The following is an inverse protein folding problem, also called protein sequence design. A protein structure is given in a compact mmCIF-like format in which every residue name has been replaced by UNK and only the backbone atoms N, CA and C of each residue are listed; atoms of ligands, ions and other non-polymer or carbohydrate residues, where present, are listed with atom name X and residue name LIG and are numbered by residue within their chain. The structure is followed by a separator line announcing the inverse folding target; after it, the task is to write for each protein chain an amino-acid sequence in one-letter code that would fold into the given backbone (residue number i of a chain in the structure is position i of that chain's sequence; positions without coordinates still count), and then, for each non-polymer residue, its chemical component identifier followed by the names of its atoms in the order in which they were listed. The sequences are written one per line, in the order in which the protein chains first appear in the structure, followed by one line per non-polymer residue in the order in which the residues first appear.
data_IF_109814325400
#
_entry.id   IF_109814325400
#
_cell.length_a   1.000
_cell.length_b   1.000
_cell.length_c   1.000
_cell.angle_alpha   90.00
_cell.angle_beta   90.00
_cell.angle_gamma   90.00
#
_symmetry.space_group_name_H-M   'P 1'
#
loop_
_entity.id
_entity.type
_entity.pdbx_description
1 polymer ?
#
# COMPACT_ATOMS: atom_id res chain seq x y z
N UNK A 1 19.51 27.54 6.70
CA UNK A 1 18.26 28.13 6.73
C UNK A 1 16.90 27.10 7.43
N UNK A 2 16.64 27.62 9.08
CA UNK A 2 15.57 26.18 9.53
C UNK A 2 14.53 26.35 8.62
N UNK A 3 14.16 25.50 7.87
CA UNK A 3 12.56 25.33 7.20
C UNK A 3 11.64 24.72 8.48
N UNK A 4 11.46 25.45 9.25
CA UNK A 4 9.97 25.55 10.28
C UNK A 4 9.16 24.35 9.14
N UNK A 5 9.10 22.87 9.02
CA UNK A 5 8.04 22.09 8.81
C UNK A 5 6.79 22.26 9.61
N UNK A 6 6.42 23.05 8.30
CA UNK A 6 5.22 23.70 8.74
C UNK A 6 4.00 22.26 9.06
N UNK A 7 3.71 21.88 10.64
CA UNK A 7 3.29 20.68 10.76
C UNK A 7 1.27 20.88 10.36
N UNK A 8 1.24 21.69 9.67
CA UNK A 8 -0.26 21.52 9.03
C UNK A 8 -0.37 20.72 7.72
N UNK A 9 -0.70 19.03 7.77
CA UNK A 9 -1.01 18.77 6.66
C UNK A 9 -2.54 19.31 6.10
N UNK A 10 -2.10 20.11 4.64
CA UNK A 10 -3.15 20.96 3.83
C UNK A 10 -3.97 19.77 3.30
N UNK A 11 -4.74 19.64 3.97
CA UNK A 11 -6.16 18.61 3.37
C UNK A 11 -6.33 18.48 2.01
N UNK A 12 -6.24 19.85 1.71
CA UNK A 12 -6.46 20.24 -0.17
C UNK A 12 -5.75 19.44 -0.47
N UNK A 13 -4.20 19.42 -0.17
CA UNK A 13 -3.61 18.53 -1.54
C UNK A 13 -3.31 17.27 -1.22
N UNK A 14 -3.43 16.88 -0.10
CA UNK A 14 -4.22 15.46 0.31
C UNK A 14 -5.23 14.63 -0.14
N UNK A 15 -6.17 15.58 -0.52
CA UNK A 15 -7.33 15.12 -1.12
C UNK A 15 -7.00 15.14 -2.77
N UNK A 16 -6.49 16.26 -2.75
CA UNK A 16 -5.66 16.79 -4.80
C UNK A 16 -5.38 14.98 -5.27
N UNK A 17 -4.18 14.83 -4.35
CA UNK A 17 -3.31 13.78 -4.53
C UNK A 17 -4.07 12.50 -4.59
N UNK A 18 -4.61 12.15 -4.07
CA UNK A 18 -6.17 11.29 -3.77
C UNK A 18 -6.92 10.95 -5.36
N UNK A 19 -7.52 12.56 -5.45
CA UNK A 19 -8.52 12.45 -6.47
C UNK A 19 -8.07 12.67 -7.94
N UNK A 20 -6.97 13.25 -8.49
CA UNK A 20 -5.83 13.55 -9.17
C UNK A 20 -5.58 11.98 -9.63
N UNK A 21 -4.92 10.94 -8.57
CA UNK A 21 -4.46 9.42 -9.31
C UNK A 21 -6.08 8.81 -9.54
N UNK A 22 -6.75 9.15 -8.50
CA UNK A 22 -7.98 7.96 -9.18
C UNK A 22 -8.57 8.55 -10.41
N UNK A 23 -8.62 9.69 -10.61
CA UNK A 23 -9.24 10.21 -12.06
C UNK A 23 -8.33 9.92 -13.10
N UNK A 24 -7.10 9.52 -13.23
CA UNK A 24 -6.03 9.12 -14.05
C UNK A 24 -6.34 7.68 -13.98
N UNK A 25 -6.42 6.58 -12.88
CA UNK A 25 -6.59 5.90 -13.31
C UNK A 25 -8.49 4.86 -13.21
N UNK A 26 -9.03 5.88 -13.24
CA UNK A 26 -10.43 5.74 -14.43
C UNK A 26 -10.50 6.66 -15.86
N UNK A 27 -9.93 7.35 -16.02
CA UNK A 27 -9.39 7.60 -17.72
C UNK A 27 -8.73 6.40 -18.27
N UNK A 28 -7.96 5.69 -17.81
CA UNK A 28 -6.75 4.53 -18.48
C UNK A 28 -7.86 2.96 -17.91
N UNK A 29 -8.71 2.66 -17.07
CA UNK A 29 -9.55 1.52 -16.74
C UNK A 29 -10.84 1.81 -17.20
N UNK A 30 -11.98 2.69 -17.14
CA UNK A 30 -13.27 3.08 -17.61
C UNK A 30 -13.31 2.58 -19.13
N UNK A 31 -12.72 3.14 -19.82
CA UNK A 31 -13.19 2.41 -21.05
C UNK A 31 -13.12 1.07 -21.34
N UNK A 32 -12.14 0.07 -20.85
CA UNK A 32 -11.90 -0.81 -20.84
C UNK A 32 -13.43 -1.89 -19.73
N UNK A 33 -13.52 -1.22 -19.01
CA UNK A 33 -14.22 -1.59 -17.99
C UNK A 33 -16.22 -0.99 -19.14
N UNK A 34 -16.25 -0.18 -19.40
CA UNK A 34 -17.72 0.06 -20.63
C UNK A 34 -17.56 -0.63 -21.52
N UNK A 35 -16.74 -1.06 -22.16
CA UNK A 35 -16.49 -2.34 -23.53
C UNK A 35 -16.91 -3.54 -23.04
N UNK A 36 -16.15 -4.19 -21.74
CA UNK A 36 -16.86 -5.42 -21.36
C UNK A 36 -18.24 -5.58 -20.45
N UNK A 37 -18.92 -4.67 -20.71
CA UNK A 37 -20.38 -4.73 -19.85
C UNK A 37 -20.06 -4.15 -18.14
N UNK A 38 -18.89 -3.47 -17.70
CA UNK A 38 -19.00 -3.29 -16.17
C UNK A 38 -17.61 -4.46 -15.96
N UNK A 39 -17.07 -4.84 -16.36
CA UNK A 39 -16.26 -5.89 -16.03
C UNK A 39 -15.18 -5.66 -16.03
N UNK A 40 -13.85 -5.72 -15.82
CA UNK A 40 -12.25 -5.57 -15.68
C UNK A 40 -11.85 -6.95 -15.96
N UNK A 41 -11.43 -6.98 -17.53
CA UNK A 41 -11.11 -7.99 -18.00
C UNK A 41 -9.49 -7.73 -18.26
N UNK A 42 -8.92 -8.49 -18.24
CA UNK A 42 -6.99 -7.79 -18.32
C UNK A 42 -6.67 -8.92 -19.15
N UNK A 43 -6.11 -10.50 -18.62
CA UNK A 43 -5.98 -11.36 -19.44
C UNK A 43 -4.64 -12.36 -18.33
N UNK A 44 -4.48 -13.55 -18.46
CA UNK A 44 -3.79 -14.35 -17.53
C UNK A 44 -4.31 -14.39 -16.37
N UNK A 45 -2.82 -13.87 -15.41
CA UNK A 45 -3.41 -14.44 -13.93
C UNK A 45 -4.66 -13.80 -13.70
N UNK A 46 -4.51 -12.90 -13.95
CA UNK A 46 -5.89 -11.79 -13.51
C UNK A 46 -6.93 -12.47 -13.08
N UNK A 47 -7.59 -13.18 -14.98
CA UNK A 47 -8.85 -13.29 -14.98
C UNK A 47 -8.79 -14.94 -14.14
N UNK A 48 -7.86 -15.76 -15.01
CA UNK A 48 -8.03 -16.81 -14.68
C UNK A 48 -7.60 -17.35 -13.09
N UNK A 49 -6.76 -16.47 -11.90
CA UNK A 49 -6.60 -16.64 -10.83
C UNK A 49 -7.29 -15.59 -9.85
N UNK A 50 -7.14 -14.08 -10.09
CA UNK A 50 -6.90 -13.02 -9.12
C UNK A 50 -8.41 -13.03 -9.07
N UNK A 51 -9.37 -12.86 -9.88
CA UNK A 51 -10.91 -12.74 -10.08
C UNK A 51 -11.28 -14.02 -8.90
N UNK A 52 -10.90 -15.11 -9.24
CA UNK A 52 -11.57 -16.69 -8.62
C UNK A 52 -10.96 -16.52 -7.05
N UNK A 53 -10.30 -16.69 -7.01
CA UNK A 53 -9.21 -16.47 -5.51
C UNK A 53 -10.12 -15.72 -4.79
N UNK A 54 -10.34 -14.04 -5.33
CA UNK A 54 -11.18 -13.26 -4.18
C UNK A 54 -13.03 -13.67 -4.18
N UNK A 55 -13.03 -14.24 -5.00
CA UNK A 55 -14.82 -14.67 -4.89
C UNK A 55 -14.39 -15.81 -3.80
N UNK A 56 -13.58 -16.96 -4.15
CA UNK A 56 -13.38 -17.72 -3.05
C UNK A 56 -13.56 -17.60 -1.57
N UNK A 57 -12.44 -17.03 -1.61
CA UNK A 57 -12.04 -16.34 -0.28
C UNK A 57 -13.55 -15.05 0.53
N UNK A 58 -14.04 -14.68 -0.39
CA UNK A 58 -14.87 -13.95 0.33
C UNK A 58 -16.14 -15.20 0.97
N UNK A 59 -16.24 -16.20 -0.44
CA UNK A 59 -17.62 -17.26 -0.03
C UNK A 59 -17.11 -17.93 1.20
N UNK A 60 -15.78 -18.67 0.94
CA UNK A 60 -15.37 -19.12 2.25
C UNK A 60 -15.25 -18.52 3.94
N UNK A 61 -14.99 -17.47 3.30
CA UNK A 61 -14.80 -16.72 4.94
C UNK A 61 -16.62 -16.87 5.57
N UNK A 62 -17.40 -15.98 5.01
CA UNK A 62 -18.90 -16.49 4.62
C UNK A 62 -19.63 -17.51 4.88
N UNK A 63 -19.02 -19.04 4.70
CA UNK A 63 -19.66 -19.87 5.05
C UNK A 63 -18.84 -20.46 6.19
N UNK A 64 -17.86 -20.03 6.56
CA UNK A 64 -17.04 -20.18 7.80
C UNK A 64 -16.44 -21.68 7.05
N UNK A 65 -15.79 -21.86 6.03
CA UNK A 65 -14.70 -23.17 5.62
C UNK A 65 -13.02 -21.98 5.64
N UNK A 66 -13.30 -21.61 7.00
CA UNK A 66 -12.08 -20.79 7.29
C UNK A 66 -10.28 -21.30 7.75
N UNK A 67 -10.60 -22.80 7.79
CA UNK A 67 -9.52 -23.62 8.19
C UNK A 67 -9.18 -24.62 7.50
N UNK A 68 -10.03 -25.56 6.85
CA UNK A 68 -9.74 -26.59 5.63
C UNK A 68 -11.16 -26.23 4.09
N UNK A 69 -10.17 -26.52 3.23
CA UNK A 69 -11.38 -25.66 1.90
C UNK A 69 -11.11 -27.08 1.15
N UNK A 70 -12.13 -27.80 1.00
CA UNK A 70 -12.19 -29.17 0.04
C UNK A 70 -11.87 -28.26 -1.50
N UNK A 71 -12.65 -26.93 -1.50
CA UNK A 71 -12.55 -26.62 -3.03
C UNK A 71 -11.36 -26.02 -3.63
N UNK A 72 -10.14 -26.05 -2.78
CA UNK A 72 -8.83 -25.69 -3.06
C UNK A 72 -8.29 -27.33 -3.58
N UNK A 73 -7.28 -27.22 -4.46
CA UNK A 73 -7.39 -28.66 -5.00
C UNK A 73 -8.40 -30.09 -4.57
N UNK A 74 -7.28 -30.68 -4.59
CA UNK A 74 -8.19 -31.54 -3.68
C UNK A 74 -8.69 -31.58 -2.04
N UNK A 75 -8.30 -30.40 -1.24
CA UNK A 75 -8.19 -29.70 -0.04
C UNK A 75 -7.04 -29.08 0.41
N UNK A 76 -6.96 -28.00 1.15
CA UNK A 76 -6.08 -27.44 1.64
C UNK A 76 -6.27 -26.63 2.48
N UNK A 77 -5.21 -26.20 3.40
CA UNK A 77 -5.40 -25.13 4.37
C UNK A 77 -5.72 -23.79 3.57
N UNK A 78 -6.83 -22.82 4.27
CA UNK A 78 -7.57 -21.80 3.68
C UNK A 78 -6.41 -20.65 3.93
N UNK A 79 -6.09 -20.90 5.24
CA UNK A 79 -5.15 -19.47 5.64
C UNK A 79 -3.50 -19.35 4.85
N UNK A 80 -2.98 -20.47 4.61
CA UNK A 80 -1.56 -20.77 4.49
C UNK A 80 -1.60 -20.49 2.42
N UNK A 81 -2.94 -21.10 1.64
CA UNK A 81 -3.48 -21.04 0.57
C UNK A 81 -3.61 -19.23 0.22
N UNK A 82 -4.28 -18.62 1.13
CA UNK A 82 -4.69 -17.61 0.33
C UNK A 82 -4.57 -15.90 1.47
N UNK A 83 -3.21 -16.50 2.42
CA UNK A 83 -2.40 -15.33 3.20
C UNK A 83 -2.02 -14.04 2.71
N UNK A 84 -1.21 -15.21 0.95
CA UNK A 84 -0.33 -14.04 0.05
C UNK A 84 -1.42 -13.22 -0.79
N UNK A 85 -2.30 -13.50 -1.29
CA UNK A 85 -3.31 -13.23 -1.96
C UNK A 85 -4.14 -12.04 -1.70
N UNK A 86 -5.01 -12.41 -0.89
CA UNK A 86 -6.17 -11.29 -0.41
C UNK A 86 -6.27 -11.27 1.03
N UNK A 87 -6.07 -12.21 2.12
CA UNK A 87 -6.37 -12.20 3.63
C UNK A 87 -6.12 -10.76 4.33
N UNK A 88 -4.91 -10.91 3.68
CA UNK A 88 -4.00 -9.40 4.53
C UNK A 88 -4.41 -7.61 4.03
N UNK A 89 -4.92 -8.09 2.85
CA UNK A 89 -5.44 -7.00 1.63
C UNK A 89 -6.83 -5.83 2.45
N UNK A 90 -6.06 -4.67 2.62
CA UNK A 90 -7.40 -3.86 3.27
C UNK A 90 -8.45 -4.11 1.99
N UNK A 91 -8.31 -3.96 1.29
CA UNK A 91 -8.68 -3.89 0.02
C UNK A 91 -9.55 -5.17 -0.90
N UNK A 92 -9.30 -6.07 -0.24
CA UNK A 92 -10.19 -7.58 -0.18
C UNK A 92 -11.27 -7.40 0.82
N UNK A 93 -11.35 -7.03 2.35
CA UNK A 93 -12.06 -6.59 3.08
C UNK A 93 -12.88 -5.71 2.56
N UNK A 94 -12.98 -4.69 1.75
CA UNK A 94 -13.60 -3.71 1.01
C UNK A 94 -14.61 -4.25 0.10
N UNK A 95 -14.12 -5.46 -0.83
CA UNK A 95 -15.26 -6.09 -1.28
C UNK A 95 -15.83 -6.93 -0.75
N UNK A 96 -15.35 -7.40 0.76
CA UNK A 96 -16.21 -8.60 1.05
C UNK A 96 -17.92 -8.12 1.79
N UNK A 97 -18.03 -6.97 1.71
CA UNK A 97 -18.82 -5.94 1.88
C UNK A 97 -20.04 -6.47 0.70
N UNK A 98 -19.64 -7.42 -0.08
CA UNK A 98 -20.51 -7.34 -1.04
C UNK A 98 -20.49 -8.84 -1.67
N UNK A 99 -21.79 -9.61 -2.34
CA UNK A 99 -21.89 -11.17 -2.35
C UNK A 99 -20.64 -11.18 -3.45
N UNK A 100 -20.09 -12.84 -3.58
CA UNK A 100 -18.58 -12.77 -3.76
C UNK A 100 -18.81 -12.71 -5.46
N UNK A 101 -19.76 -12.68 -6.01
CA UNK A 101 -20.25 -12.61 -7.54
C UNK A 101 -20.14 -11.33 -8.38
N UNK A 102 -20.41 -10.29 -7.48
CA UNK A 102 -20.45 -9.12 -7.33
C UNK A 102 -18.66 -8.13 -7.93
N UNK A 103 -17.95 -9.14 -7.47
CA UNK A 103 -16.38 -9.10 -7.16
C UNK A 103 -16.03 -8.70 -8.89
N UNK A 104 -16.30 -9.42 -9.72
CA UNK A 104 -15.82 -8.97 -11.11
C UNK A 104 -16.27 -7.98 -11.50
N UNK A 105 -17.08 -6.67 -11.01
CA UNK A 105 -18.06 -5.49 -11.73
C UNK A 105 -16.72 -4.70 -10.52
N UNK A 106 -16.48 -5.30 -9.07
CA UNK A 106 -15.76 -4.27 -8.44
C UNK A 106 -14.46 -4.46 -8.04
N UNK A 107 -14.09 -5.23 -9.20
CA UNK A 107 -12.18 -5.15 -8.73
C UNK A 107 -11.61 -3.89 -9.71
N UNK A 108 -12.29 -3.40 -10.86
CA UNK A 108 -12.04 -2.54 -11.38
C UNK A 108 -12.17 -0.78 -10.35
N UNK A 109 -13.17 -1.12 -10.21
CA UNK A 109 -13.22 0.49 -9.22
C UNK A 109 -12.40 0.37 -7.99
N UNK A 110 -11.95 -0.98 -7.38
CA UNK A 110 -11.14 -1.28 -6.21
C UNK A 110 -9.28 -0.80 -6.86
N UNK A 111 -9.07 -0.96 -8.20
CA UNK A 111 -7.97 -1.01 -8.64
C UNK A 111 -8.05 0.93 -8.68
N UNK A 112 -8.78 1.34 -9.02
CA UNK A 112 -8.73 2.74 -8.79
C UNK A 112 -8.60 3.63 -7.30
N UNK A 113 -9.32 2.75 -6.48
CA UNK A 113 -8.90 2.97 -5.49
C UNK A 113 -7.79 2.92 -5.09
N UNK A 114 -6.70 1.81 -5.04
CA UNK A 114 -5.63 1.26 -5.30
C UNK A 114 -4.55 2.06 -5.78
N UNK A 115 -4.54 2.85 -6.43
CA UNK A 115 -4.38 3.90 -7.42
C UNK A 115 -4.15 5.00 -6.87
N UNK A 116 -5.31 5.50 -6.08
CA UNK A 116 -5.52 6.63 -5.38
C UNK A 116 -4.78 6.89 -4.45
N UNK A 117 -4.91 5.59 -3.36
CA UNK A 117 -3.93 5.19 -2.04
C UNK A 117 -2.80 5.53 -2.19
N UNK A 118 -1.88 4.90 -3.12
CA UNK A 118 -0.40 4.91 -3.55
C UNK A 118 -0.38 6.33 -3.96
N UNK A 119 -0.88 6.85 -4.72
CA UNK A 119 -1.38 8.47 -4.51
C UNK A 119 -1.03 9.23 -3.22
N UNK A 120 -1.89 9.27 -2.86
CA UNK A 120 -1.94 9.70 -1.13
C UNK A 120 -0.69 9.56 -0.56
N UNK A 121 -0.54 8.37 -0.40
CA UNK A 121 0.45 7.59 0.35
C UNK A 121 2.18 7.71 0.01
N UNK A 122 2.15 7.96 -1.58
CA UNK A 122 3.60 8.24 -1.65
C UNK A 122 3.81 10.37 -1.85
N UNK A 123 2.33 10.62 -1.96
CA UNK A 123 2.53 12.32 -1.66
C UNK A 123 2.98 12.45 -0.43
N UNK A 124 2.17 11.90 0.53
CA UNK A 124 2.10 12.34 2.32
C UNK A 124 3.94 11.75 2.23
N UNK A 125 4.91 10.75 1.47
CA UNK A 125 6.03 10.74 1.92
C UNK A 125 6.98 12.29 1.49
N UNK A 126 6.52 12.04 0.03
CA UNK A 126 7.33 12.90 -0.96
C UNK A 126 7.57 14.62 -0.68
N UNK A 127 6.11 14.72 0.02
CA UNK A 127 6.05 16.65 0.47
C UNK A 127 6.27 16.27 1.52
N UNK A 128 7.79 15.72 2.12
CA UNK A 128 8.64 15.50 3.52
C UNK A 128 9.84 16.76 3.08
N UNK A 129 10.07 16.52 1.83
CA UNK A 129 11.30 16.87 1.15
C UNK A 129 11.30 17.74 0.10
N UNK A 130 9.99 17.96 -0.25
CA UNK A 130 9.63 18.89 -1.85
C UNK A 130 8.97 19.84 -1.62
N UNK A 131 8.40 20.38 -2.82
CA UNK A 131 7.14 21.28 -2.58
C UNK A 131 6.02 20.42 -3.08
N UNK A 132 4.92 21.18 -2.59
CA UNK A 132 3.78 20.39 -2.88
C UNK A 132 3.22 20.69 -4.23
N UNK A 133 3.60 21.25 -5.15
CA UNK A 133 3.67 20.69 -6.59
C UNK A 133 4.15 19.35 -7.06
N UNK A 134 6.09 19.62 -6.42
CA UNK A 134 6.41 18.47 -7.20
C UNK A 134 6.17 16.75 -6.16
N UNK A 135 5.50 17.09 -4.98
CA UNK A 135 5.18 16.17 -4.76
C UNK A 135 4.19 15.35 -4.84
N UNK A 136 3.13 16.05 -5.38
CA UNK A 136 2.47 15.62 -6.68
C UNK A 136 2.13 15.16 -7.62
N UNK A 137 3.62 15.74 -8.17
CA UNK A 137 4.11 14.98 -9.48
C UNK A 137 5.07 13.76 -9.43
N UNK A 138 5.10 13.64 -8.35
CA UNK A 138 5.97 12.42 -7.84
C UNK A 138 5.14 11.31 -7.68
N UNK A 139 3.62 11.87 -6.48
CA UNK A 139 2.51 10.90 -6.57
C UNK A 139 2.29 9.69 -7.73
N UNK A 140 2.29 10.90 -8.68
CA UNK A 140 1.86 10.48 -10.13
C UNK A 140 2.65 9.06 -10.80
N UNK A 141 3.94 10.22 -10.90
CA UNK A 141 4.92 9.17 -11.30
C UNK A 141 5.48 7.66 -10.60
N UNK A 142 5.02 7.98 -8.87
CA UNK A 142 5.21 6.46 -8.40
C UNK A 142 3.93 5.32 -8.89
N UNK A 143 2.70 5.99 -8.60
CA UNK A 143 1.35 5.53 -8.28
C UNK A 143 1.15 5.05 -10.10
N UNK A 144 1.91 5.14 -11.02
CA UNK A 144 1.91 4.92 -12.57
C UNK A 144 3.07 4.39 -13.10
N UNK A 145 4.01 3.76 -12.02
CA UNK A 145 5.00 3.65 -12.54
C UNK A 145 5.64 2.24 -13.41
N UNK A 146 6.54 2.52 -14.19
CA UNK A 146 7.08 1.18 -14.74
C UNK A 146 5.83 -0.36 -14.01
N UNK A 147 6.36 -0.39 -12.81
CA UNK A 147 6.35 -1.78 -12.02
C UNK A 147 5.09 -1.88 -11.77
N UNK A 148 4.45 -0.89 -11.34
CA UNK A 148 2.27 -0.45 -11.01
C UNK A 148 1.68 -0.92 -12.65
N UNK A 149 2.41 -0.19 -13.96
CA UNK A 149 1.51 -1.01 -15.10
C UNK A 149 1.97 -2.00 -15.84
N UNK A 150 3.24 -2.92 -15.27
CA UNK A 150 3.19 -4.16 -16.09
C UNK A 150 2.68 -4.95 -15.12
N UNK A 151 2.61 -4.89 -13.93
CA UNK A 151 2.16 -6.04 -12.84
C UNK A 151 0.63 -5.65 -12.86
N UNK A 152 -0.24 -5.22 -13.41
CA UNK A 152 -1.75 -5.36 -13.31
C UNK A 152 -2.61 -6.42 -13.42
N UNK A 153 -1.99 -7.28 -14.00
CA UNK A 153 -2.08 -8.63 -14.13
C UNK A 153 -2.48 -9.53 -12.27
N UNK A 154 -1.16 -8.80 -12.08
CA UNK A 154 -1.26 -9.14 -10.19
C UNK A 154 -1.66 -8.21 -9.38
N UNK A 155 -3.09 -8.55 -9.23
CA UNK A 155 -3.84 -7.39 -8.19
C UNK A 155 -3.29 -7.44 -6.45
N UNK A 156 -3.17 -8.24 -6.28
CA UNK A 156 -2.57 -8.17 -4.75
C UNK A 156 -1.45 -7.71 -4.94
N UNK A 157 -0.15 -7.34 -6.09
CA UNK A 157 0.82 -6.30 -6.19
C UNK A 157 0.09 -5.22 -5.80
N UNK A 158 -0.23 -4.62 -6.03
CA UNK A 158 -0.93 -3.23 -6.34
C UNK A 158 -1.38 -3.09 -4.26
N UNK A 159 -1.62 -3.52 -3.65
CA UNK A 159 -1.61 -3.44 -1.84
C UNK A 159 -0.44 -2.75 -1.40
N UNK A 160 1.19 -3.73 -2.26
CA UNK A 160 1.94 -3.58 -1.44
C UNK A 160 2.69 -1.89 -2.74
N UNK A 161 2.13 -1.89 -3.15
CA UNK A 161 2.61 -0.54 -4.09
C UNK A 161 2.02 0.92 -3.20
N UNK A 162 0.12 0.27 -2.66
CA UNK A 162 -0.55 1.65 -2.26
C UNK A 162 0.27 1.73 -0.78
N UNK A 163 1.25 0.77 -0.04
CA UNK A 163 0.96 1.10 1.35
C UNK A 163 2.65 1.05 1.92
N UNK A 164 3.73 0.55 0.76
CA UNK A 164 5.05 0.97 1.04
C UNK A 164 5.41 2.50 1.34
N UNK A 165 4.90 3.38 0.67
CA UNK A 165 5.29 4.69 1.14
C UNK A 165 4.78 5.14 2.74
N UNK A 166 3.70 4.15 3.17
CA UNK A 166 4.02 4.42 4.42
C UNK A 166 4.80 3.87 5.29
N UNK A 167 5.33 2.99 4.74
CA UNK A 167 6.74 2.55 5.75
C UNK A 167 7.82 3.34 5.55
N UNK A 168 7.85 4.14 4.75
CA UNK A 168 8.74 5.21 4.59
C UNK A 168 8.78 6.34 5.52
N UNK A 169 7.40 6.60 5.37
CA UNK A 169 6.76 7.77 5.92
C UNK A 169 7.18 7.76 7.28
N UNK A 170 6.83 6.01 8.04
CA UNK A 170 6.61 5.71 9.17
C UNK A 170 8.24 5.88 9.72
N UNK A 171 9.08 5.57 9.01
CA UNK A 171 10.41 5.37 9.42
C UNK A 171 10.89 6.64 9.63
N UNK A 172 10.62 7.87 8.52
CA UNK A 172 11.10 8.99 8.73
C UNK A 172 10.79 10.04 9.41
N UNK A 173 9.27 9.44 10.58
CA UNK A 173 8.80 9.94 11.29
C UNK A 173 9.48 9.50 12.86
N UNK A 174 9.58 7.98 12.90
CA UNK A 174 10.45 7.45 13.71
C UNK A 174 11.79 8.24 13.99
N UNK A 175 12.33 8.55 12.98
CA UNK A 175 14.01 9.45 13.51
C UNK A 175 14.01 10.56 12.97
N UNK A 176 13.20 11.12 12.76
CA UNK A 176 12.79 12.66 12.67
C UNK A 176 12.52 13.01 13.70
N UNK A 177 10.77 12.44 14.33
CA UNK A 177 10.56 13.25 15.39
C UNK A 177 10.10 12.28 16.67
N UNK A 178 10.68 11.23 16.68
CA UNK A 178 10.78 10.60 17.60
C UNK A 178 9.35 9.27 17.48
N UNK A 179 8.68 9.98 16.24
CA UNK A 179 7.12 9.04 16.52
C UNK A 179 7.33 7.50 16.47
N UNK A 180 7.05 6.55 17.32
CA UNK A 180 6.83 5.25 16.96
C UNK A 180 5.89 4.53 16.63
N UNK A 181 4.20 4.96 16.77
CA UNK A 181 3.16 4.55 16.65
C UNK A 181 3.09 4.11 14.70
N UNK A 182 3.26 5.64 14.24
CA UNK A 182 3.17 5.85 12.88
C UNK A 182 4.31 4.00 11.84
N UNK A 183 5.63 4.44 12.54
CA UNK A 183 6.20 3.22 12.22
C UNK A 183 5.51 1.74 12.21
N UNK A 184 5.63 1.62 13.30
CA UNK A 184 5.07 0.38 14.07
C UNK A 184 3.59 -0.33 13.49
N UNK A 185 2.72 0.40 12.83
CA UNK A 185 1.30 0.49 12.23
C UNK A 185 1.72 0.28 10.66
N UNK A 186 2.77 1.20 10.22
CA UNK A 186 3.15 0.66 8.33
C UNK A 186 3.54 -0.38 8.58
N UNK A 187 5.35 -0.84 9.72
CA UNK A 187 6.02 -2.23 9.54
C UNK A 187 4.43 -3.22 9.49
N UNK A 188 3.89 -3.24 10.47
CA UNK A 188 2.85 -4.07 10.65
C UNK A 188 2.03 -4.53 9.57
N UNK A 189 0.94 -3.41 8.50
CA UNK A 189 -0.01 -3.59 7.68
C UNK A 189 1.16 -3.75 6.63
N UNK A 190 2.30 -3.33 6.62
CA UNK A 190 2.77 -4.01 5.31
C UNK A 190 3.28 -5.45 5.57
N UNK A 191 3.27 -6.08 6.58
CA UNK A 191 3.78 -7.94 6.92
C UNK A 191 2.44 -8.17 6.81
N UNK A 192 1.71 -7.76 7.10
CA UNK A 192 0.08 -8.40 7.14
C UNK A 192 -0.26 -8.57 5.26
N UNK A 193 0.05 -7.30 4.96
CA UNK A 193 -0.46 -7.55 3.20
C UNK A 193 -0.02 -8.23 2.20
N UNK A 194 1.75 -8.92 2.55
CA UNK A 194 1.86 -9.27 2.03
C UNK A 194 3.37 -9.28 2.18
N UNK A 195 3.66 -10.27 2.95
CA UNK A 195 5.07 -10.94 3.54
C UNK A 195 6.60 -11.61 2.56
N UNK A 196 5.86 -11.89 1.50
CA UNK A 196 7.19 -11.82 0.55
C UNK A 196 7.43 -10.22 -0.13
N UNK A 197 6.70 -9.58 -0.21
CA UNK A 197 7.42 -8.32 -0.38
C UNK A 197 7.89 -7.45 0.86
N UNK A 198 7.46 -7.86 1.94
CA UNK A 198 7.74 -7.12 3.04
C UNK A 198 9.53 -7.83 3.26
N UNK A 199 9.94 -8.80 3.18
CA UNK A 199 11.46 -9.09 3.24
C UNK A 199 11.85 -8.06 2.38
N UNK A 200 11.50 -8.09 1.04
CA UNK A 200 12.10 -7.20 -0.07
C UNK A 200 12.38 -5.95 0.77
N UNK A 201 11.03 -5.40 1.10
CA UNK A 201 10.74 -3.63 1.93
C UNK A 201 11.45 -3.80 3.03
N UNK A 202 11.40 -4.63 3.92
CA UNK A 202 12.82 -4.51 5.12
C UNK A 202 14.56 -4.49 4.91
N UNK A 203 14.85 -4.76 3.92
CA UNK A 203 16.29 -5.36 2.91
C UNK A 203 16.64 -3.24 2.70
N UNK A 204 15.01 -3.20 1.73
CA UNK A 204 15.21 -1.61 1.45
C UNK A 204 15.39 -0.87 2.71
N UNK A 205 14.39 -0.80 3.78
CA UNK A 205 14.52 0.14 4.50
C UNK A 205 16.17 0.27 5.08
N UNK A 206 16.73 -0.80 5.40
CA UNK A 206 18.24 -0.97 6.27
C UNK A 206 18.79 0.27 4.92
N UNK A 207 18.87 -0.65 4.06
CA UNK A 207 19.96 0.51 2.84
C UNK A 207 19.35 1.71 3.14
N UNK A 208 17.93 2.01 2.70
CA UNK A 208 17.70 3.70 2.91
C UNK A 208 17.87 3.98 4.54
N UNK A 209 17.77 3.84 5.90
CA UNK A 209 18.40 4.05 6.76
C UNK A 209 19.98 4.22 6.87
N UNK A 210 20.87 2.86 6.24
CA UNK A 210 21.83 3.23 6.28
C UNK A 210 22.57 4.98 5.12
N UNK A 211 21.94 4.59 4.21
CA UNK A 211 22.52 6.16 3.54
C UNK A 211 21.80 7.19 3.70
N UNK A 212 20.54 7.07 4.18
CA UNK A 212 19.93 8.60 4.81
C UNK A 212 20.32 9.24 5.97
N UNK A 213 20.71 8.04 7.45
CA UNK A 213 20.72 8.76 8.70
C UNK A 213 22.26 8.16 8.83
N UNK A 214 22.77 7.40 8.39
CA UNK A 214 24.34 7.18 8.81
C UNK A 214 25.14 7.91 7.99
N UNK A 215 25.25 8.21 6.76
CA UNK A 215 25.98 9.06 5.77
C UNK A 215 25.63 9.89 5.17
N UNK A 216 24.33 10.30 5.39
CA UNK A 216 23.44 11.59 5.44
C UNK A 216 24.20 12.70 6.05
N UNK A 217 23.79 13.92 5.81
CA UNK A 217 24.85 15.01 6.42
C UNK A 217 23.96 15.50 7.17
N UNK A 218 24.07 16.15 8.40
CA UNK A 218 23.82 17.00 9.32
C UNK A 218 22.03 17.01 9.29
N UNK A 219 21.67 17.61 8.48
CA UNK A 219 20.41 17.70 8.58
C UNK A 219 19.26 16.36 8.22
N UNK A 220 20.22 15.14 8.04
CA UNK A 220 19.33 14.14 8.29
C UNK A 220 19.57 13.00 9.07
N UNK A 221 20.47 13.54 9.96
CA UNK A 221 20.58 12.41 11.21
C UNK A 221 19.54 12.72 12.21
N UNK A 222 19.33 11.40 12.99
CA UNK A 222 18.28 11.46 14.11
C UNK A 222 18.82 12.42 14.88
N UNK A 223 17.18 13.03 15.67
CA UNK A 223 17.32 14.34 16.50
C UNK A 223 18.11 13.58 17.64
N UNK A 224 18.84 14.39 18.16
CA UNK A 224 20.18 13.93 19.57
C UNK A 224 18.90 13.04 20.49
N UNK A 225 17.54 13.03 20.80
CA UNK A 225 16.63 12.33 21.52
C UNK A 225 16.63 11.07 21.30
N UNK A 226 17.13 10.30 20.25
CA UNK A 226 16.81 8.87 20.06
C UNK A 226 18.12 8.50 20.61
N UNK A 227 19.16 8.73 20.79
CA UNK A 227 20.78 8.16 21.47
C UNK A 227 20.52 8.48 23.19
N UNK A 228 19.55 9.13 23.44
CA UNK A 228 19.30 9.25 24.94
C UNK A 228 17.69 9.33 25.65
N UNK A 229 17.61 7.71 25.53
CA UNK A 229 16.31 7.05 26.33
C UNK A 229 16.89 6.13 27.04
N UNK A 230 18.08 6.76 27.76
CA UNK A 230 18.34 5.43 28.81
C UNK A 230 17.93 6.93 30.27
N UNK A 231 16.70 6.77 31.10
CA UNK A 231 17.13 7.16 32.06
C UNK A 231 18.07 6.90 33.40
N UNK A 232 19.05 8.30 33.24
CA UNK A 232 20.45 8.32 34.47
C UNK A 232 19.70 7.41 35.51
N UNK A 233 20.37 6.80 36.04
CA UNK A 233 19.61 6.03 37.37
C UNK A 233 20.31 7.15 38.42
N UNK A 234 20.50 7.93 38.52
CA UNK A 234 20.50 9.59 39.70
C UNK A 234 20.04 10.38 38.56
N UNK A 235 19.22 10.68 39.23
CA UNK A 235 18.18 12.15 40.14
C UNK A 235 17.47 11.62 40.80
#
# INVERSE_FOLDING_TARGET
MKQTLQNRFPRRWLLLAFVLNFAIAAAALLPYMIRDGGLLLVAADFDAEQLSYNMLCNNAIKSGEVLWNWRIDIGSDFVSSFSFYTLGSPFFWLSFLFPASAFPYLVGWIYMLKYAVAGLTSFAYFRRSASEKSALLGSVLYAFSGFSCINVVFYHFHDVIALFPLLMLGLDKRMQEGKKAPFLFAVTINALVNYYFFIGEVFFLVFYYITRYLFGGEDARPGACLLYTSPSPRD
#
